data_IF_111370637712
#
_entry.id   IF_111370637712
#
_cell.length_a   1.000
_cell.length_b   1.000
_cell.length_c   1.000
_cell.angle_alpha   90.00
_cell.angle_beta   90.00
_cell.angle_gamma   90.00
#
_symmetry.space_group_name_H-M   'P 1'
#
loop_
_entity.id
_entity.type
_entity.pdbx_description
1 polymer ?
#
# COMPACT_ATOMS: atom_id res chain seq x y z
N UNK A 1 44.02 -6.19 16.67
CA UNK A 1 43.08 -5.42 16.26
C UNK A 1 42.15 -5.45 15.84
N UNK A 2 40.95 -5.73 16.05
CA UNK A 2 39.52 -5.12 15.17
C UNK A 2 39.60 -5.54 13.69
N UNK A 3 38.13 -6.66 13.92
CA UNK A 3 37.10 -6.33 12.94
C UNK A 3 35.94 -7.41 12.93
N UNK A 4 35.23 -7.31 14.37
CA UNK A 4 34.32 -8.26 14.23
C UNK A 4 33.16 -6.96 13.95
N UNK A 5 32.16 -7.08 13.16
CA UNK A 5 31.05 -5.96 13.06
C UNK A 5 30.48 -6.79 11.17
N UNK A 6 29.74 -7.04 11.12
CA UNK A 6 28.24 -6.84 11.23
C UNK A 6 27.23 -7.75 11.20
N UNK A 7 26.79 -8.27 11.97
CA UNK A 7 25.34 -9.13 12.07
C UNK A 7 24.62 -8.18 11.65
N UNK A 8 24.08 -8.12 10.40
CA UNK A 8 22.97 -7.11 9.95
C UNK A 8 21.45 -7.63 10.07
N UNK A 9 20.89 -7.26 11.63
CA UNK A 9 19.92 -7.79 11.82
C UNK A 9 18.87 -6.74 10.78
N UNK A 10 18.36 -7.31 9.57
CA UNK A 10 17.89 -6.16 8.13
C UNK A 10 15.98 -7.32 8.37
N UNK A 11 15.62 -6.98 9.41
CA UNK A 11 14.02 -6.52 9.40
C UNK A 11 13.39 -5.92 10.54
N UNK A 12 13.96 -4.26 10.93
CA UNK A 12 13.35 -4.03 11.45
C UNK A 12 11.90 -2.78 11.06
N UNK A 13 10.84 -3.13 11.00
CA UNK A 13 10.06 -2.06 10.95
C UNK A 13 9.96 -0.66 11.77
N UNK A 14 10.55 0.32 11.28
CA UNK A 14 10.61 1.31 12.53
C UNK A 14 10.02 1.36 13.54
N UNK A 15 8.78 0.94 13.63
CA UNK A 15 7.50 1.21 14.69
C UNK A 15 7.02 -0.32 14.37
N UNK A 16 6.21 -0.73 16.33
CA UNK A 16 6.13 -1.73 16.60
C UNK A 16 4.58 -1.74 15.43
N UNK A 17 4.17 -3.17 14.90
CA UNK A 17 2.91 -3.03 14.29
C UNK A 17 1.90 -3.25 15.12
N UNK A 18 0.75 -2.55 15.07
CA UNK A 18 -0.99 -2.72 15.69
C UNK A 18 -1.83 -3.69 15.53
N UNK A 19 -1.86 -4.53 16.56
CA UNK A 19 -3.22 -5.97 16.42
C UNK A 19 -4.21 -4.91 16.96
N UNK A 20 -5.71 -4.86 16.81
CA UNK A 20 -6.62 -4.73 17.70
C UNK A 20 -7.69 -6.41 17.08
N UNK A 21 -8.00 -6.62 18.92
CA UNK A 21 -8.87 -7.67 19.01
C UNK A 21 -10.40 -7.07 19.18
N UNK A 22 -11.21 -7.76 18.81
CA UNK A 22 -12.81 -7.64 19.36
C UNK A 22 -13.17 -8.66 19.70
N UNK A 23 -14.09 -8.83 21.21
CA UNK A 23 -14.25 -9.92 21.73
C UNK A 23 -15.46 -9.40 22.53
N UNK A 24 -16.46 -9.66 21.91
CA UNK A 24 -17.65 -9.21 22.44
C UNK A 24 -18.01 -7.39 21.77
N UNK A 25 -18.00 -6.63 22.88
CA UNK A 25 -17.99 -4.96 23.03
C UNK A 25 -16.37 -5.26 23.52
N UNK A 26 -15.90 -5.62 23.28
CA UNK A 26 -14.32 -5.41 24.15
C UNK A 26 -13.61 -5.48 22.98
N UNK A 27 -12.94 -4.15 22.72
CA UNK A 27 -11.60 -4.23 21.82
C UNK A 27 -9.81 -3.96 22.49
N UNK A 28 -9.50 -4.43 22.47
CA UNK A 28 -7.90 -4.50 23.18
C UNK A 28 -6.61 -4.46 21.55
N UNK A 29 -5.98 -3.22 21.61
CA UNK A 29 -4.87 -3.30 21.06
C UNK A 29 -3.45 -3.28 21.45
N UNK A 30 -2.86 -3.76 21.05
CA UNK A 30 -1.48 -4.36 21.45
C UNK A 30 -0.28 -4.25 20.19
N UNK A 31 0.73 -3.95 20.54
CA UNK A 31 1.88 -3.71 19.89
C UNK A 31 2.51 -5.27 19.41
N UNK A 32 3.04 -5.92 18.44
CA UNK A 32 2.97 -6.89 17.44
C UNK A 32 2.21 -8.15 17.91
N UNK A 33 0.95 -7.68 18.58
CA UNK A 33 0.05 -9.01 18.43
C UNK A 33 0.16 -9.58 20.04
N UNK A 34 1.28 -9.01 20.84
CA UNK A 34 1.71 -9.76 22.30
C UNK A 34 0.83 -9.38 22.97
N UNK A 35 0.27 -10.01 24.48
CA UNK A 35 -0.09 -9.79 25.04
C UNK A 35 0.50 -8.55 26.28
N UNK A 36 1.81 -8.76 26.47
CA UNK A 36 2.88 -7.51 26.80
C UNK A 36 2.91 -6.43 26.11
N UNK A 37 2.09 -6.66 24.90
CA UNK A 37 2.39 -5.33 24.13
C UNK A 37 0.95 -4.42 24.38
N UNK A 38 0.11 -4.88 25.22
CA UNK A 38 -0.97 -4.30 25.30
C UNK A 38 -0.84 -2.58 25.41
N UNK A 39 -1.62 -1.89 24.35
CA UNK A 39 -1.71 -0.43 24.86
C UNK A 39 -2.81 -0.07 25.23
N UNK A 40 -3.85 -0.13 24.23
CA UNK A 40 -5.12 0.29 24.58
C UNK A 40 -6.71 -0.93 24.92
N UNK A 41 -7.54 -0.52 25.92
CA UNK A 41 -8.17 -1.14 26.01
C UNK A 41 -9.25 -0.21 25.62
N UNK A 42 -10.51 -0.77 24.61
CA UNK A 42 -12.01 -0.31 24.26
C UNK A 42 -12.76 -0.66 24.49
N UNK A 43 -14.06 -0.02 24.06
CA UNK A 43 -15.27 -0.54 23.80
C UNK A 43 -15.73 -0.06 22.67
N UNK A 44 -16.98 -1.18 21.55
CA UNK A 44 -17.35 -0.09 21.08
C UNK A 44 -18.61 -1.29 20.54
N UNK A 45 -19.56 -0.26 20.08
CA UNK A 45 -20.92 -0.72 20.06
C UNK A 45 -21.66 0.24 18.78
N UNK A 46 -22.89 -0.38 18.21
CA UNK A 46 -23.43 0.47 17.22
C UNK A 46 -24.28 1.79 17.66
N UNK A 47 -24.39 1.65 18.69
CA UNK A 47 -25.23 2.84 19.71
C UNK A 47 -24.11 3.98 19.88
N UNK A 48 -22.77 3.90 20.64
CA UNK A 48 -22.41 4.68 21.34
C UNK A 48 -21.12 4.68 20.68
N UNK A 49 -21.01 4.23 19.58
CA UNK A 49 -19.47 4.46 18.77
C UNK A 49 -18.17 3.94 19.75
N UNK A 50 -17.14 3.90 19.51
CA UNK A 50 -15.87 3.59 20.02
C UNK A 50 -15.51 4.85 20.99
N UNK A 51 -15.57 4.00 22.55
CA UNK A 51 -14.99 4.59 23.64
C UNK A 51 -13.44 3.96 24.56
N UNK A 52 -12.69 4.78 24.57
CA UNK A 52 -11.77 4.68 25.33
C UNK A 52 -11.72 4.32 26.87
N UNK A 53 -11.30 3.27 26.99
CA UNK A 53 -11.61 2.51 28.24
C UNK A 53 -10.52 2.99 29.07
N UNK A 54 -9.36 2.65 29.12
CA UNK A 54 -7.76 2.52 29.35
C UNK A 54 -6.48 2.85 28.64
N UNK A 55 -5.50 3.23 28.75
CA UNK A 55 -4.61 3.05 28.32
C UNK A 55 -3.38 2.35 29.10
N UNK A 56 -3.11 1.38 28.77
CA UNK A 56 -2.19 0.66 29.92
C UNK A 56 -0.53 0.60 29.57
N UNK A 57 -0.47 1.40 29.03
CA UNK A 57 1.29 2.45 29.02
C UNK A 57 1.32 3.80 28.79
N UNK A 58 2.46 4.23 29.63
CA UNK A 58 2.70 5.65 29.43
C UNK A 58 3.10 6.02 27.55
N UNK A 59 2.04 6.10 27.04
CA UNK A 59 1.68 5.87 25.21
C UNK A 59 1.95 7.65 24.71
N UNK A 60 2.67 7.69 23.80
CA UNK A 60 2.81 9.21 23.37
C UNK A 60 1.26 9.71 22.95
N UNK A 61 1.18 10.74 22.67
CA UNK A 61 0.34 11.22 22.03
C UNK A 61 -0.18 10.69 19.91
N UNK A 62 1.53 10.42 19.67
CA UNK A 62 1.16 9.61 18.25
C UNK A 62 1.12 8.57 18.63
N UNK A 63 1.37 7.70 19.85
CA UNK A 63 0.56 6.21 19.88
C UNK A 63 -0.23 6.49 20.17
N UNK A 64 -1.03 7.30 20.43
CA UNK A 64 -2.41 7.02 20.81
C UNK A 64 -3.15 7.36 19.88
N UNK A 65 -2.95 8.43 18.99
CA UNK A 65 -3.62 8.04 17.34
C UNK A 65 -3.52 7.04 16.94
N UNK A 66 -2.24 6.21 16.75
CA UNK A 66 -2.42 4.69 15.51
C UNK A 66 -3.00 4.23 16.54
N UNK A 67 -2.99 3.91 18.04
CA UNK A 67 -3.95 2.79 18.75
C UNK A 67 -5.46 2.62 18.43
N UNK A 68 -5.94 4.36 18.27
CA UNK A 68 -7.35 4.77 18.02
C UNK A 68 -7.45 4.40 16.86
N UNK A 69 -6.62 4.25 15.95
CA UNK A 69 -6.77 3.58 14.28
C UNK A 69 -7.08 2.31 14.20
N UNK A 70 -6.09 1.96 14.93
CA UNK A 70 -6.15 0.68 15.17
C UNK A 70 -7.65 -0.15 15.64
N UNK A 71 -7.86 0.54 16.56
CA UNK A 71 -9.33 0.06 17.12
C UNK A 71 -10.40 0.32 15.93
N UNK A 72 -10.51 1.00 15.42
CA UNK A 72 -11.24 1.83 14.49
C UNK A 72 -10.92 0.46 13.65
N UNK A 73 -10.16 0.24 12.55
CA UNK A 73 -9.93 -1.06 12.16
C UNK A 73 -10.72 -2.75 12.69
N UNK A 74 -10.50 -2.53 13.96
CA UNK A 74 -11.52 -3.85 14.40
C UNK A 74 -12.92 -3.25 14.47
N UNK A 75 -13.43 -2.22 14.81
CA UNK A 75 -14.75 -1.89 14.65
C UNK A 75 -15.45 -1.81 13.40
N UNK A 76 -15.10 -1.25 11.95
CA UNK A 76 -15.55 -1.24 10.91
C UNK A 76 -14.88 -2.49 10.49
N UNK A 77 -14.47 -3.74 11.22
CA UNK A 77 -14.71 -5.27 10.38
C UNK A 77 -15.59 -5.69 10.72
N UNK A 78 -16.69 -5.11 12.04
CA UNK A 78 -17.27 -5.92 12.18
C UNK A 78 -18.80 -4.99 11.53
N UNK A 79 -18.51 -3.93 11.79
CA UNK A 79 -19.42 -2.37 11.28
C UNK A 79 -19.19 -2.44 9.53
N UNK A 80 -19.40 -4.00 8.99
CA UNK A 80 -18.73 -3.75 7.54
C UNK A 80 -20.06 -2.49 6.76
N UNK A 81 -20.99 -2.26 7.05
CA UNK A 81 -22.62 -1.49 6.78
C UNK A 81 -21.88 0.33 7.16
N UNK A 82 -21.33 0.23 8.08
CA UNK A 82 -21.55 1.78 8.98
C UNK A 82 -20.07 2.74 7.90
N UNK A 83 -20.74 3.77 7.81
CA UNK A 83 -19.70 4.65 6.84
C UNK A 83 -18.86 5.27 7.84
N UNK A 84 -19.33 5.39 9.26
CA UNK A 84 -18.70 5.99 10.41
C UNK A 84 -19.11 5.36 11.90
N UNK A 85 -18.24 5.99 12.28
CA UNK A 85 -18.07 5.31 13.81
C UNK A 85 -17.76 6.55 14.80
N UNK A 86 -18.57 6.98 15.64
CA UNK A 86 -18.73 8.27 16.65
C UNK A 86 -17.17 7.57 17.63
N UNK A 87 -16.41 8.80 18.01
CA UNK A 87 -15.64 8.65 18.97
C UNK A 87 -15.51 9.23 20.17
N UNK A 88 -15.93 8.67 21.26
CA UNK A 88 -15.72 9.30 22.84
C UNK A 88 -14.06 9.90 22.98
N UNK A 89 -13.98 11.35 22.92
CA UNK A 89 -12.79 11.75 22.86
C UNK A 89 -12.30 11.80 24.53
N UNK A 90 -12.60 11.87 25.72
CA UNK A 90 -12.85 12.34 27.15
C UNK A 90 -11.52 11.49 27.28
N UNK A 91 -10.80 10.84 26.81
CA UNK A 91 -9.55 10.00 27.69
C UNK A 91 -8.31 10.10 26.40
N UNK A 92 -8.45 10.95 25.57
CA UNK A 92 -7.74 10.70 24.23
C UNK A 92 -7.07 12.38 24.93
N UNK A 93 -5.58 11.94 24.50
CA UNK A 93 -4.91 13.37 24.87
C UNK A 93 -5.07 13.77 23.32
N UNK A 94 -4.73 15.58 23.95
CA UNK A 94 -5.45 16.49 23.32
C UNK A 94 -4.56 16.39 21.60
N UNK A 95 -2.91 16.69 22.07
CA UNK A 95 -2.34 16.30 20.49
C UNK A 95 -2.74 15.14 19.66
N UNK A 96 -3.34 14.14 20.40
CA UNK A 96 -3.94 12.99 19.24
C UNK A 96 -5.14 13.47 18.93
N UNK A 97 -5.63 13.74 19.72
CA UNK A 97 -7.09 14.21 19.45
C UNK A 97 -7.23 15.23 17.99
N UNK A 98 -6.21 16.26 18.17
CA UNK A 98 -5.70 17.24 17.11
C UNK A 98 -5.08 16.94 16.20
N UNK A 99 -3.96 15.76 15.94
CA UNK A 99 -3.86 15.00 15.05
C UNK A 99 -4.89 14.30 14.04
N UNK A 100 -5.80 13.89 14.86
CA UNK A 100 -6.88 12.57 14.03
C UNK A 100 -7.79 13.74 13.49
N UNK A 101 -8.22 14.96 14.01
CA UNK A 101 -8.76 15.80 13.62
C UNK A 101 -8.27 16.37 12.21
N UNK A 102 -7.36 16.82 12.21
CA UNK A 102 -5.98 17.61 10.91
C UNK A 102 -5.67 16.76 9.79
N UNK A 103 -5.86 15.30 10.14
CA UNK A 103 -5.34 14.39 9.03
C UNK A 103 -7.00 14.39 8.36
N UNK A 104 -8.17 14.49 8.84
CA UNK A 104 -9.40 14.38 8.21
C UNK A 104 -9.83 13.31 8.10
N UNK A 105 -9.76 12.47 8.86
CA UNK A 105 -10.15 11.15 9.69
C UNK A 105 -11.43 11.31 10.36
N UNK A 106 -11.33 12.21 10.98
CA UNK A 106 -12.41 13.00 12.36
C UNK A 106 -13.29 13.75 11.37
N UNK A 107 -14.74 13.91 11.48
CA UNK A 107 -15.67 15.21 11.10
C UNK A 107 -16.02 15.78 12.36
N UNK A 108 -16.37 17.55 12.30
CA UNK A 108 -16.59 18.41 13.53
C UNK A 108 -17.24 17.38 14.49
N UNK A 109 -17.98 16.56 14.22
CA UNK A 109 -18.67 15.72 15.19
C UNK A 109 -18.09 14.85 16.21
N UNK A 110 -16.94 14.72 15.99
CA UNK A 110 -16.44 13.51 16.24
C UNK A 110 -16.47 11.63 15.39
N UNK A 111 -16.96 11.86 13.89
CA UNK A 111 -17.20 10.80 13.66
C UNK A 111 -16.07 10.63 12.86
N UNK A 112 -15.71 9.29 13.25
CA UNK A 112 -14.73 8.94 12.11
C UNK A 112 -15.31 8.04 10.83
N UNK A 113 -15.09 8.45 10.05
CA UNK A 113 -15.09 8.59 8.62
C UNK A 113 -14.77 7.29 7.97
N UNK A 114 -15.08 5.79 7.21
CA UNK A 114 -14.45 4.94 7.14
C UNK A 114 -13.58 5.02 6.01
N UNK A 115 -13.70 6.19 5.09
CA UNK A 115 -13.05 5.61 3.51
C UNK A 115 -11.62 7.53 3.99
N UNK A 116 -11.74 8.16 4.94
CA UNK A 116 -10.80 8.78 5.48
C UNK A 116 -10.00 8.25 6.14
N UNK A 117 -10.21 6.66 6.86
CA UNK A 117 -9.77 6.23 8.00
C UNK A 117 -9.18 5.40 7.08
N UNK A 118 -9.45 4.85 5.93
CA UNK A 118 -8.72 3.64 5.28
C UNK A 118 -7.66 4.58 4.42
N UNK A 119 -7.50 6.08 4.66
CA UNK A 119 -6.28 6.84 4.00
C UNK A 119 -5.44 7.45 5.06
N UNK A 120 -5.51 7.13 6.25
CA UNK A 120 -4.28 7.19 7.04
C UNK A 120 -2.98 6.54 7.36
N UNK A 121 -2.13 6.86 6.78
CA UNK A 121 -0.61 5.60 6.29
C UNK A 121 -0.77 5.29 7.52
N UNK A 122 -0.54 5.40 8.69
CA UNK A 122 0.23 5.57 10.18
C UNK A 122 0.00 3.75 10.35
N UNK A 123 -1.08 2.85 9.83
CA UNK A 123 -1.58 1.69 9.99
C UNK A 123 -0.69 0.18 8.76
N UNK A 124 -0.74 1.15 7.85
CA UNK A 124 0.07 0.20 7.04
C UNK A 124 1.63 0.31 6.34
N UNK A 125 1.94 1.97 6.14
CA UNK A 125 3.22 2.60 6.10
C UNK A 125 3.96 2.12 6.79
N UNK A 126 5.74 1.53 6.73
CA UNK A 126 6.70 1.44 7.15
C UNK A 126 7.24 2.82 8.01
N UNK A 127 7.24 3.63 6.96
CA UNK A 127 8.19 4.80 6.92
C UNK A 127 6.88 5.58 8.01
N UNK A 128 7.34 6.40 8.77
CA UNK A 128 6.60 7.71 8.96
C UNK A 128 6.07 8.43 7.95
N UNK A 129 5.10 8.45 8.06
CA UNK A 129 4.28 9.25 6.66
C UNK A 129 4.82 10.90 7.04
N UNK A 130 6.28 10.82 6.19
CA UNK A 130 6.17 12.48 6.30
C UNK A 130 4.90 13.20 5.50
N UNK A 131 4.71 14.27 5.73
CA UNK A 131 3.92 15.36 5.83
C UNK A 131 4.35 15.39 4.20
N UNK A 132 3.57 15.23 2.85
CA UNK A 132 4.42 15.32 1.94
C UNK A 132 4.78 16.91 1.54
N UNK A 133 6.17 17.09 1.14
CA UNK A 133 6.68 18.70 1.35
C UNK A 133 6.14 19.53 0.72
N UNK A 134 5.22 20.70 1.38
CA UNK A 134 4.53 21.54 1.07
C UNK A 134 4.60 22.08 -0.05
N UNK A 135 6.09 22.80 -0.49
CA UNK A 135 6.85 22.94 -1.35
C UNK A 135 7.03 22.22 -2.47
N UNK A 136 6.33 22.17 -3.60
CA UNK A 136 7.10 21.59 -4.84
C UNK A 136 8.39 21.65 -5.89
N UNK A 137 9.39 21.22 -5.81
CA UNK A 137 10.38 21.47 -6.76
C UNK A 137 10.39 20.13 -7.96
N UNK A 138 10.44 21.12 -8.85
CA UNK A 138 10.40 20.51 -10.52
C UNK A 138 11.94 20.08 -10.62
N UNK A 139 11.93 18.98 -11.65
CA UNK A 139 12.68 18.60 -12.55
C UNK A 139 12.21 18.32 -14.07
N UNK A 140 12.84 18.41 -15.06
CA UNK A 140 12.65 18.07 -16.74
C UNK A 140 13.55 16.47 -16.55
N UNK A 141 12.51 15.78 -17.65
CA UNK A 141 12.72 14.49 -17.52
C UNK A 141 12.60 14.22 -18.81
N UNK A 142 13.06 13.89 -19.96
CA UNK A 142 12.74 13.32 -21.73
C UNK A 142 11.38 14.10 -21.58
N UNK A 143 12.01 15.91 -21.36
CA UNK A 143 10.83 17.15 -22.34
C UNK A 143 9.69 16.95 -21.35
N UNK A 144 9.62 16.54 -20.57
CA UNK A 144 8.60 16.56 -19.27
C UNK A 144 8.84 17.25 -18.09
N UNK A 145 7.92 18.26 -17.34
CA UNK A 145 8.32 18.81 -16.42
C UNK A 145 7.17 18.07 -15.49
N UNK A 146 7.82 17.87 -14.22
CA UNK A 146 7.17 17.01 -13.22
C UNK A 146 7.67 17.07 -11.38
N UNK A 147 7.13 16.99 -10.57
CA UNK A 147 7.99 17.28 -9.10
C UNK A 147 9.16 16.09 -9.43
N UNK A 148 10.00 16.61 -8.46
CA UNK A 148 10.91 16.06 -7.97
C UNK A 148 10.37 14.96 -6.96
N UNK A 149 10.94 13.30 -7.57
CA UNK A 149 10.76 12.62 -6.63
C UNK A 149 11.63 11.77 -5.79
N UNK A 150 11.26 11.83 -4.76
CA UNK A 150 11.58 11.24 -3.39
C UNK A 150 12.45 10.24 -3.48
N UNK A 151 13.73 9.72 -3.16
CA UNK A 151 14.31 8.20 -3.41
C UNK A 151 13.21 7.63 -2.70
N UNK A 152 13.27 6.09 -3.24
CA UNK A 152 12.28 5.30 -2.62
C UNK A 152 13.23 4.00 -0.62
N UNK A 153 12.24 4.11 -0.07
CA UNK A 153 13.13 3.55 1.03
C UNK A 153 13.30 2.22 0.75
N UNK A 154 14.61 1.71 1.27
CA UNK A 154 14.78 0.08 1.44
C UNK A 154 14.01 -0.66 1.99
N UNK A 155 13.74 -2.13 1.89
CA UNK A 155 13.17 -2.85 2.72
C UNK A 155 11.49 -2.44 2.58
N UNK A 156 10.90 -3.05 3.67
CA UNK A 156 8.99 -3.15 3.40
C UNK A 156 8.68 -1.60 3.47
N UNK A 157 7.60 -1.49 2.94
CA UNK A 157 7.10 -0.29 2.76
C UNK A 157 5.89 -0.42 2.77
N UNK A 158 5.38 -1.52 3.03
CA UNK A 158 3.74 -1.43 3.42
C UNK A 158 3.42 -2.98 3.61
N UNK A 159 2.67 -2.91 4.27
CA UNK A 159 2.06 -4.38 5.35
C UNK A 159 0.46 -4.41 5.19
N UNK A 160 -0.17 -5.05 5.25
CA UNK A 160 -1.94 -5.11 5.57
C UNK A 160 -1.76 -6.57 5.62
N UNK A 161 -2.83 -6.97 6.98
CA UNK A 161 -3.58 -8.37 7.40
C UNK A 161 -4.83 -8.40 6.40
N UNK A 162 -5.07 -9.35 5.75
CA UNK A 162 -6.22 -9.65 4.78
C UNK A 162 -7.13 -10.93 5.73
N UNK A 163 -7.75 -10.31 6.24
CA UNK A 163 -8.49 -11.21 7.41
C UNK A 163 -9.86 -12.52 6.50
N UNK A 164 -9.97 -11.85 5.49
CA UNK A 164 -11.28 -12.84 4.73
C UNK A 164 -9.91 -13.92 3.62
N UNK A 165 -8.56 -13.43 3.39
CA UNK A 165 -8.08 -14.27 2.55
C UNK A 165 -6.95 -15.46 3.74
N UNK A 166 -6.52 -14.10 4.87
CA UNK A 166 -5.78 -15.51 5.99
C UNK A 166 -4.71 -14.55 5.90
N UNK A 167 -3.97 -14.14 5.45
CA UNK A 167 -2.79 -13.76 5.14
C UNK A 167 -2.34 -12.33 4.95
N UNK A 168 -1.19 -12.45 5.52
CA UNK A 168 -0.38 -11.05 5.95
C UNK A 168 0.34 -10.66 4.62
N UNK A 169 -0.33 -9.26 3.54
CA UNK A 169 0.55 -8.95 2.63
C UNK A 169 1.62 -8.30 3.06
N UNK A 170 2.61 -7.96 2.43
CA UNK A 170 3.62 -7.03 2.45
C UNK A 170 3.94 -6.39 0.87
N UNK A 171 4.84 -5.01 1.19
CA UNK A 171 5.08 -4.93 -0.43
C UNK A 171 6.86 -4.21 -0.01
N UNK A 172 8.21 -4.69 -0.35
CA UNK A 172 9.07 -4.50 -0.16
C UNK A 172 9.74 -3.81 -1.76
N UNK A 173 10.66 -2.85 -1.39
CA UNK A 173 11.37 -2.18 -2.69
C UNK A 173 12.50 -3.13 -2.77
N UNK A 174 12.61 -3.58 -4.12
CA UNK A 174 13.45 -4.77 -4.57
C UNK A 174 14.73 -4.59 -4.24
N UNK A 175 15.52 -5.63 -3.97
CA UNK A 175 16.69 -5.62 -3.71
C UNK A 175 17.80 -6.04 -4.42
N UNK A 176 18.95 -6.27 -5.40
CA UNK A 176 19.70 -7.27 -5.70
C UNK A 176 19.97 -8.34 -5.51
N UNK A 177 20.59 -7.94 -3.89
CA UNK A 177 21.37 -8.99 -3.06
C UNK A 177 20.40 -10.58 -3.07
N UNK A 178 18.95 -9.58 -2.73
CA UNK A 178 17.78 -10.52 -2.13
C UNK A 178 16.90 -11.37 -2.82
N UNK A 179 16.67 -10.37 -4.29
CA UNK A 179 15.74 -11.11 -5.06
C UNK A 179 15.98 -11.40 -6.26
N UNK A 180 17.80 -11.27 -6.72
CA UNK A 180 17.56 -11.20 -8.32
C UNK A 180 17.33 -12.63 -8.78
N UNK A 181 17.82 -13.84 -7.73
CA UNK A 181 17.79 -15.20 -8.38
C UNK A 181 16.39 -15.52 -8.61
N UNK A 182 15.61 -15.07 -7.41
CA UNK A 182 14.09 -15.06 -7.64
C UNK A 182 13.00 -14.78 -8.80
N UNK A 183 13.34 -13.15 -9.19
CA UNK A 183 13.03 -12.27 -10.01
C UNK A 183 14.01 -12.98 -11.96
N UNK A 184 14.79 -13.97 -11.75
CA UNK A 184 15.21 -14.06 -12.53
C UNK A 184 14.61 -15.58 -13.38
N UNK A 185 14.14 -16.36 -12.33
CA UNK A 185 13.61 -17.81 -12.20
C UNK A 185 12.13 -17.30 -12.79
N UNK A 186 11.35 -16.31 -12.13
CA UNK A 186 10.22 -15.20 -12.46
C UNK A 186 9.93 -15.28 -13.98
N UNK A 187 10.93 -14.24 -14.59
CA UNK A 187 10.91 -13.63 -16.29
C UNK A 187 11.27 -14.62 -16.82
N UNK A 188 12.10 -16.15 -16.70
CA UNK A 188 12.04 -16.84 -17.63
C UNK A 188 11.04 -17.88 -17.44
N UNK A 189 9.92 -18.07 -16.47
CA UNK A 189 8.47 -18.68 -16.58
C UNK A 189 7.93 -18.17 -18.17
N UNK A 190 7.55 -19.27 -19.04
CA UNK A 190 6.91 -19.11 -20.05
C UNK A 190 5.86 -18.13 -20.10
N UNK A 191 4.81 -18.54 -18.89
CA UNK A 191 3.29 -17.97 -19.06
C UNK A 191 3.94 -16.61 -18.57
N UNK A 192 5.07 -15.69 -17.50
CA UNK A 192 5.56 -14.99 -16.93
C UNK A 192 6.11 -13.80 -18.53
N UNK A 193 7.20 -14.61 -19.17
CA UNK A 193 7.53 -13.99 -20.25
C UNK A 193 6.53 -13.86 -21.68
N UNK A 194 5.59 -14.50 -21.59
CA UNK A 194 4.49 -14.46 -22.59
C UNK A 194 4.14 -12.81 -22.70
N UNK A 195 4.03 -11.90 -21.68
CA UNK A 195 3.35 -10.82 -20.78
C UNK A 195 4.72 -10.02 -21.29
N UNK A 196 5.75 -10.23 -20.01
CA UNK A 196 6.52 -9.49 -19.61
C UNK A 196 7.58 -9.13 -20.51
N UNK A 197 8.53 -10.32 -21.08
CA UNK A 197 9.10 -10.10 -22.34
C UNK A 197 10.37 -9.74 -21.76
N UNK A 198 10.94 -10.16 -20.71
CA UNK A 198 12.24 -10.08 -20.56
C UNK A 198 12.96 -11.74 -19.88
N UNK A 199 12.95 -12.42 -20.58
CA UNK A 199 13.76 -13.78 -20.29
C UNK A 199 15.17 -13.68 -20.55
N UNK A 200 15.79 -14.15 -20.03
CA UNK A 200 17.24 -14.25 -20.34
C UNK A 200 18.44 -14.53 -19.17
N UNK A 201 19.39 -13.85 -19.62
CA UNK A 201 20.35 -14.29 -18.63
C UNK A 201 20.30 -13.83 -17.02
N UNK A 202 20.94 -14.23 -16.04
CA UNK A 202 21.11 -14.20 -14.72
C UNK A 202 21.76 -12.29 -14.86
N UNK A 203 22.45 -12.37 -15.58
CA UNK A 203 22.90 -11.33 -15.41
C UNK A 203 22.69 -9.67 -16.27
N UNK A 204 21.67 -10.47 -17.26
CA UNK A 204 21.00 -9.66 -18.34
C UNK A 204 19.64 -8.85 -16.95
N UNK A 205 19.05 -9.89 -15.90
CA UNK A 205 17.78 -9.55 -14.88
C UNK A 205 18.91 -8.61 -14.10
N UNK A 206 20.13 -8.84 -13.66
CA UNK A 206 20.67 -7.99 -12.71
C UNK A 206 21.31 -6.88 -13.45
N UNK A 207 21.36 -6.32 -14.74
CA UNK A 207 21.68 -4.75 -15.09
C UNK A 207 20.06 -4.57 -15.00
N UNK A 208 19.28 -5.38 -15.50
CA UNK A 208 17.59 -5.21 -15.54
C UNK A 208 17.11 -4.10 -14.19
N UNK A 209 17.64 -5.31 -13.12
CA UNK A 209 17.11 -4.47 -11.71
C UNK A 209 17.80 -3.42 -11.29
N UNK A 210 19.24 -3.34 -11.60
CA UNK A 210 20.26 -2.32 -11.26
C UNK A 210 19.43 -0.95 -11.99
N UNK A 211 19.54 -1.12 -13.32
CA UNK A 211 18.46 -0.15 -14.17
C UNK A 211 17.48 0.47 -13.59
N UNK A 212 16.31 -0.02 -13.21
CA UNK A 212 15.01 -0.18 -12.54
C UNK A 212 15.45 0.63 -11.09
N UNK A 213 16.07 0.27 -10.19
CA UNK A 213 16.72 0.91 -8.75
C UNK A 213 17.12 2.18 -9.06
N UNK A 214 17.89 2.45 -10.33
CA UNK A 214 18.21 3.70 -10.82
C UNK A 214 17.46 4.82 -11.68
N UNK A 215 16.05 4.44 -11.62
CA UNK A 215 15.07 5.58 -12.21
C UNK A 215 14.34 5.89 -11.57
N UNK A 216 14.21 6.93 -11.26
CA UNK A 216 13.37 7.82 -9.97
C UNK A 216 12.10 7.76 -10.32
N UNK A 217 11.83 7.73 -11.13
CA UNK A 217 10.22 7.46 -11.66
C UNK A 217 9.48 6.06 -11.48
N UNK A 218 10.35 5.09 -11.18
CA UNK A 218 9.75 3.64 -10.83
C UNK A 218 10.53 3.14 -9.88
N UNK A 219 9.55 2.76 -8.85
CA UNK A 219 9.60 1.96 -7.58
C UNK A 219 9.53 0.32 -8.27
N UNK A 220 9.99 -0.54 -8.10
CA UNK A 220 10.65 -2.05 -8.06
C UNK A 220 10.08 -2.33 -6.27
N UNK A 221 9.04 -3.19 -6.28
CA UNK A 221 8.68 -3.43 -5.53
C UNK A 221 8.24 -5.19 -5.61
N UNK A 222 8.60 -5.75 -4.46
CA UNK A 222 8.17 -7.32 -4.24
C UNK A 222 7.21 -7.51 -3.51
N UNK A 223 6.05 -8.34 -3.62
CA UNK A 223 4.89 -8.63 -3.01
C UNK A 223 5.06 -9.80 -2.41
N UNK A 224 4.73 -10.36 -1.07
CA UNK A 224 4.91 -11.38 -0.31
C UNK A 224 3.47 -11.45 0.45
N UNK A 225 3.20 -12.83 0.87
CA UNK A 225 2.06 -13.38 0.86
C UNK A 225 2.76 -14.21 2.46
N UNK A 226 2.96 -13.70 3.95
CA UNK A 226 3.60 -14.53 5.16
C UNK A 226 5.13 -14.11 5.46
N UNK A 227 5.85 -13.02 4.47
CA UNK A 227 7.04 -12.96 3.91
C UNK A 227 7.09 -14.43 2.63
N UNK A 228 6.61 -14.52 1.84
CA UNK A 228 6.77 -15.76 0.97
C UNK A 228 6.76 -14.92 -0.30
N UNK A 229 7.67 -14.81 -0.79
CA UNK A 229 7.24 -13.52 -2.27
C UNK A 229 7.04 -14.24 -3.13
N UNK A 230 6.37 -13.42 -3.82
CA UNK A 230 5.19 -14.48 -5.04
C UNK A 230 5.33 -13.71 -6.22
N UNK A 231 5.60 -11.88 -6.36
CA UNK A 231 5.03 -11.11 -7.49
C UNK A 231 6.33 -10.15 -7.71
N UNK A 232 6.29 -9.43 -8.74
CA UNK A 232 7.80 -8.19 -8.92
C UNK A 232 6.34 -7.60 -9.64
N UNK A 233 6.71 -5.84 -8.81
CA UNK A 233 5.67 -5.10 -9.19
C UNK A 233 6.44 -3.53 -9.84
N UNK A 234 5.92 -2.73 -10.83
CA UNK A 234 7.18 -1.36 -11.21
C UNK A 234 5.43 -0.22 -10.68
N UNK A 235 5.97 0.22 -9.81
CA UNK A 235 4.89 1.37 -9.74
C UNK A 235 5.46 2.62 -10.32
N UNK A 236 5.26 2.99 -11.17
CA UNK A 236 6.07 4.28 -11.72
C UNK A 236 4.74 5.58 -11.59
N UNK A 237 5.58 7.02 -12.07
CA UNK A 237 4.87 8.38 -12.17
C UNK A 237 4.50 7.86 -13.36
N UNK A 238 2.97 8.49 -13.59
CA UNK A 238 2.39 8.52 -14.94
C UNK A 238 3.02 9.41 -15.74
N UNK A 239 3.13 10.61 -15.57
CA UNK A 239 3.90 12.07 -16.34
C UNK A 239 5.01 11.03 -16.91
N UNK A 240 6.05 10.51 -16.29
CA UNK A 240 7.31 10.14 -16.76
C UNK A 240 7.23 9.08 -17.67
N UNK A 241 6.60 8.31 -17.73
CA UNK A 241 6.59 6.75 -18.24
C UNK A 241 5.77 7.07 -19.59
N UNK A 242 6.35 5.77 -20.59
CA UNK A 242 6.07 5.83 -21.68
C UNK A 242 4.26 6.20 -22.06
N UNK A 243 3.57 5.49 -21.33
CA UNK A 243 2.27 5.85 -20.90
C UNK A 243 1.88 7.20 -20.80
N UNK A 244 2.34 8.37 -19.95
CA UNK A 244 2.19 9.56 -20.32
C UNK A 244 1.06 10.54 -21.68
N UNK A 245 1.40 9.59 -23.13
CA UNK A 245 0.58 10.53 -24.09
C UNK A 245 -0.70 10.37 -24.21
N UNK A 246 -1.39 8.81 -23.43
CA UNK A 246 -1.85 8.05 -23.59
C UNK A 246 -3.10 8.66 -22.58
N UNK A 247 -2.44 8.87 -21.29
CA UNK A 247 -2.71 8.73 -19.71
C UNK A 247 -4.06 9.80 -19.65
N UNK A 248 -3.36 10.81 -19.90
CA UNK A 248 -3.13 12.78 -20.06
C UNK A 248 -3.06 12.58 -17.99
N UNK A 249 -2.06 11.89 -17.96
CA UNK A 249 -1.54 11.93 -16.47
C UNK A 249 -1.31 13.28 -15.76
N UNK A 250 -2.02 13.91 -14.50
CA UNK A 250 -1.41 14.72 -13.66
C UNK A 250 -0.33 14.43 -12.82
N UNK A 251 0.75 15.44 -12.47
CA UNK A 251 1.93 15.45 -11.90
C UNK A 251 2.02 14.01 -10.69
N UNK A 252 0.77 13.80 -9.97
CA UNK A 252 1.00 12.73 -8.90
C UNK A 252 0.02 11.42 -9.29
N UNK A 253 -0.33 11.45 -10.61
CA UNK A 253 -0.88 9.86 -10.83
C UNK A 253 0.41 8.82 -11.20
N UNK A 254 -0.08 7.76 -10.70
CA UNK A 254 0.52 6.68 -10.66
C UNK A 254 0.17 5.49 -11.70
N UNK A 255 1.39 5.03 -11.64
CA UNK A 255 0.75 3.62 -13.00
C UNK A 255 1.25 2.09 -12.43
N UNK A 256 1.07 1.11 -12.84
CA UNK A 256 1.37 0.10 -12.00
C UNK A 256 1.61 -1.17 -13.74
N UNK A 257 2.85 -1.81 -13.64
CA UNK A 257 3.12 -3.34 -14.45
C UNK A 257 3.37 -4.17 -13.08
N UNK A 258 2.60 -5.41 -13.73
CA UNK A 258 2.96 -6.56 -12.44
C UNK A 258 2.78 -7.80 -13.35
N UNK A 259 3.35 -8.66 -12.46
CA UNK A 259 3.84 -9.84 -12.74
C UNK A 259 3.52 -10.99 -11.28
N UNK A 260 3.15 -12.12 -11.45
CA UNK A 260 2.98 -13.12 -10.59
C UNK A 260 3.58 -14.39 -11.03
N UNK A 261 4.68 -14.71 -10.15
CA UNK A 261 5.83 -15.39 -10.93
C UNK A 261 5.63 -17.00 -10.25
N UNK A 262 4.91 -16.90 -8.37
CA UNK A 262 4.74 -17.74 -8.22
C UNK A 262 2.97 -18.56 -8.28
N UNK A 263 3.23 -19.86 -8.62
CA UNK A 263 2.20 -20.75 -8.68
C UNK A 263 1.12 -20.84 -7.74
N UNK A 264 1.47 -20.87 -6.56
CA UNK A 264 1.14 -20.96 -5.37
C UNK A 264 -0.59 -19.73 -5.24
N UNK A 265 0.35 -18.56 -4.99
CA UNK A 265 -0.15 -17.13 -5.14
C UNK A 265 -0.88 -16.68 -6.53
N UNK A 266 -1.64 -17.78 -6.70
CA UNK A 266 -2.11 -16.93 -8.62
C UNK A 266 -3.40 -17.74 -8.28
N UNK A 267 -4.21 -16.37 -9.29
CA UNK A 267 -6.09 -17.30 -8.42
C UNK A 267 -7.44 -15.93 -8.34
N UNK A 268 -8.27 -16.19 -8.26
CA UNK A 268 -9.33 -15.01 -7.99
C UNK A 268 -9.13 -14.59 -7.05
N UNK A 269 -8.92 -15.77 -5.73
CA UNK A 269 -8.18 -14.89 -4.16
C UNK A 269 -7.49 -14.14 -3.76
N UNK A 270 -6.32 -15.00 -4.46
CA UNK A 270 -5.16 -14.29 -4.33
C UNK A 270 -4.76 -13.13 -4.92
N UNK A 271 -5.61 -12.52 -5.91
CA UNK A 271 -5.46 -11.02 -6.92
C UNK A 271 -6.79 -10.25 -5.89
N UNK A 272 -7.77 -10.58 -5.52
CA UNK A 272 -8.67 -9.56 -4.63
C UNK A 272 -7.92 -9.72 -3.69
N UNK A 273 -6.62 -10.41 -3.13
CA UNK A 273 -6.04 -10.39 -1.58
C UNK A 273 -5.04 -8.97 -2.13
N UNK A 274 -4.33 -9.43 -3.01
CA UNK A 274 -3.08 -8.29 -3.81
C UNK A 274 -3.30 -6.95 -4.12
N UNK A 275 -4.47 -7.73 -4.96
CA UNK A 275 -4.34 -5.87 -6.03
C UNK A 275 -5.26 -4.86 -5.21
N UNK A 276 -5.95 -4.58 -4.78
CA UNK A 276 -6.19 -3.52 -4.03
C UNK A 276 -5.24 -3.29 -2.88
N UNK A 277 -4.44 -4.45 -2.15
CA UNK A 277 -3.77 -3.79 -1.48
C UNK A 277 -2.73 -2.79 -2.09
N UNK A 278 -2.10 -3.27 -3.20
CA UNK A 278 -0.96 -2.98 -3.96
C UNK A 278 -1.62 -1.18 -4.22
N UNK A 279 -2.88 -0.80 -4.95
CA UNK A 279 -3.64 0.28 -5.13
C UNK A 279 -3.54 0.94 -3.89
N UNK A 280 -4.19 0.58 -3.00
CA UNK A 280 -4.01 1.09 -1.91
C UNK A 280 -2.71 1.77 -1.24
N UNK A 281 -1.58 1.32 -1.09
CA UNK A 281 -0.47 1.22 -1.45
C UNK A 281 0.09 2.50 -2.03
N UNK A 282 0.15 2.41 -2.86
CA UNK A 282 -0.08 3.37 -4.12
C UNK A 282 -0.42 4.96 -3.48
N UNK A 283 -2.23 4.96 -3.60
CA UNK A 283 -2.89 6.23 -2.62
C UNK A 283 -2.17 6.57 -1.55
N UNK A 284 -1.52 5.74 -0.54
CA UNK A 284 -0.91 5.92 0.55
C UNK A 284 0.48 6.63 0.62
N UNK A 285 0.98 6.52 -0.89
CA UNK A 285 2.64 6.54 -0.53
C UNK A 285 3.08 8.22 -1.01
N UNK A 286 2.01 8.31 -1.71
CA UNK A 286 1.71 10.22 -1.98
C UNK A 286 0.20 10.08 -1.58
N UNK A 287 0.04 11.26 -0.90
CA UNK A 287 -1.49 11.56 -0.76
C UNK A 287 -2.16 12.23 -1.69
N UNK A 288 -1.25 13.05 -2.59
CA UNK A 288 -1.42 13.57 -3.91
C UNK A 288 -1.97 13.07 -5.20
N UNK A 289 -1.60 11.30 -4.96
CA UNK A 289 -2.22 10.60 -6.17
C UNK A 289 -3.44 10.40 -6.18
N UNK A 290 -4.01 11.17 -6.97
CA UNK A 290 -5.30 11.00 -7.27
C UNK A 290 -6.24 9.77 -8.42
N UNK A 291 -5.01 9.34 -9.26
CA UNK A 291 -5.63 7.86 -9.88
C UNK A 291 -4.58 7.28 -9.96
N UNK A 292 -4.97 5.41 -10.33
CA UNK A 292 -3.83 4.87 -10.52
C UNK A 292 -4.29 4.00 -12.26
N UNK A 293 -3.04 4.23 -13.14
CA UNK A 293 -3.46 3.88 -14.40
C UNK A 293 -2.89 2.65 -14.64
N UNK A 294 -3.31 1.67 -15.36
CA UNK A 294 -2.77 0.66 -15.88
C UNK A 294 -3.02 -0.09 -17.58
N UNK A 295 -2.30 -0.81 -18.00
CA UNK A 295 -2.59 -0.66 -19.67
C UNK A 295 -1.92 -2.03 -20.03
N UNK A 296 -2.85 -3.13 -19.19
CA UNK A 296 -2.86 -4.56 -20.26
C UNK A 296 -3.17 -4.87 -21.86
N UNK A 297 -2.52 -5.42 -22.01
CA UNK A 297 -2.93 -6.17 -23.57
C UNK A 297 -4.84 -6.40 -23.11
N UNK A 298 -4.95 -5.26 -24.65
CA UNK A 298 -6.66 -5.46 -24.44
C UNK A 298 -7.63 -6.93 -25.16
N UNK A 299 -6.74 -7.59 -25.41
CA UNK A 299 -7.29 -9.15 -25.23
C UNK A 299 -7.02 -9.89 -23.96
N UNK A 300 -5.69 -9.47 -23.33
CA UNK A 300 -5.96 -10.38 -21.60
C UNK A 300 -7.37 -9.78 -20.59
N UNK A 301 -8.12 -10.38 -21.45
CA UNK A 301 -9.82 -10.59 -20.91
C UNK A 301 -9.63 -10.84 -18.90
N UNK A 302 -8.68 -12.14 -18.61
CA UNK A 302 -8.91 -11.78 -17.47
C UNK A 302 -8.20 -11.11 -16.73
N UNK A 303 -7.03 -10.49 -16.95
CA UNK A 303 -6.66 -9.14 -16.32
C UNK A 303 -7.72 -8.32 -16.17
N UNK A 304 -8.34 -7.72 -17.31
CA UNK A 304 -9.40 -6.62 -17.06
C UNK A 304 -10.46 -7.08 -16.38
N UNK A 305 -10.72 -8.21 -16.38
CA UNK A 305 -12.15 -8.17 -15.06
C UNK A 305 -11.67 -8.30 -13.61
N UNK A 306 -10.20 -9.05 -13.20
CA UNK A 306 -10.02 -8.00 -12.09
C UNK A 306 -9.65 -6.92 -12.09
N UNK A 307 -9.11 -6.29 -12.71
CA UNK A 307 -8.95 -4.39 -12.59
C UNK A 307 -10.37 -3.78 -12.82
N UNK A 308 -11.52 -4.74 -13.47
CA UNK A 308 -12.80 -3.74 -13.11
C UNK A 308 -13.14 -4.07 -11.58
N UNK A 309 -13.50 -5.01 -11.18
CA UNK A 309 -13.91 -6.22 -10.09
C UNK A 309 -13.12 -5.08 -8.98
N UNK A 310 -12.01 -4.44 -8.95
CA UNK A 310 -10.73 -3.76 -8.40
C UNK A 310 -11.26 -1.81 -8.60
N UNK A 311 -12.21 -1.17 -9.33
CA UNK A 311 -12.92 -0.19 -9.38
C UNK A 311 -11.75 0.24 -10.92
N UNK A 312 -11.32 -0.35 -11.44
CA UNK A 312 -10.73 0.47 -12.69
C UNK A 312 -11.73 0.03 -13.78
N UNK A 313 -11.57 1.39 -14.15
CA UNK A 313 -12.97 2.16 -15.47
C UNK A 313 -11.73 1.73 -16.76
N UNK A 314 -12.39 1.28 -17.40
CA UNK A 314 -11.83 1.40 -19.26
C UNK A 314 -12.08 2.93 -20.08
N UNK A 315 -10.76 3.26 -20.28
CA UNK A 315 -10.76 4.73 -20.68
C UNK A 315 -10.71 4.83 -22.47
N UNK A 316 -9.35 3.85 -22.60
CA UNK A 316 -9.30 3.81 -24.08
C UNK A 316 -8.22 2.73 -24.83
N UNK A 317 -8.64 2.83 -25.87
CA UNK A 317 -7.38 2.21 -26.69
C UNK A 317 -6.08 2.79 -27.12
N UNK A 318 -4.60 1.88 -27.76
CA UNK A 318 -4.11 2.51 -27.94
C UNK A 318 -3.23 1.74 -28.19
N UNK A 319 -2.42 1.66 -29.11
CA UNK A 319 -1.06 0.78 -29.66
C UNK A 319 0.19 1.19 -29.18
N UNK A 320 0.98 0.78 -28.65
CA UNK A 320 2.47 0.81 -28.27
C UNK A 320 3.14 -0.35 -29.63
N UNK A 321 4.54 -0.43 -29.84
CA UNK A 321 5.15 -1.14 -30.72
C UNK A 321 4.96 -2.75 -30.58
N UNK A 322 4.67 -3.09 -29.42
CA UNK A 322 4.82 -4.42 -28.93
C UNK A 322 3.24 -4.88 -29.15
N UNK A 323 2.44 -4.46 -28.46
CA UNK A 323 0.46 -4.63 -27.75
C UNK A 323 -0.59 -3.36 -28.28
N UNK A 324 -1.31 -4.26 -28.90
CA UNK A 324 -2.51 -2.83 -28.48
C UNK A 324 -2.71 -3.50 -27.24
N UNK A 325 -2.66 -2.13 -26.53
CA UNK A 325 -3.27 -1.83 -24.88
C UNK A 325 -4.67 -1.21 -24.86
N UNK A 326 -4.83 -1.39 -23.77
CA UNK A 326 -6.27 -0.97 -23.17
C UNK A 326 -6.26 0.14 -21.66
N UNK A 327 -5.96 1.24 -22.19
CA UNK A 327 -5.80 1.88 -20.95
C UNK A 327 -7.04 1.66 -19.78
N UNK A 328 -6.85 1.48 -18.65
CA UNK A 328 -7.39 1.23 -17.53
C UNK A 328 -7.08 2.53 -16.35
N UNK A 329 -8.42 3.06 -15.49
CA UNK A 329 -8.04 3.79 -14.47
C UNK A 329 -8.80 3.48 -13.39
N UNK A 330 -8.14 3.82 -12.34
CA UNK A 330 -9.03 4.05 -10.73
C UNK A 330 -8.56 4.97 -10.33
N UNK A 331 -9.55 5.88 -9.97
CA UNK A 331 -9.55 7.59 -9.39
C UNK A 331 -9.43 6.79 -7.55
N UNK A 332 -9.44 8.04 -6.52
CA UNK A 332 -8.98 7.64 -5.32
C UNK A 332 -10.60 7.61 -4.65
N UNK A 333 -11.07 8.72 -5.41
CA UNK A 333 -12.76 8.11 -4.59
C UNK A 333 -13.53 7.13 -4.67
N UNK A 334 -13.31 6.60 -5.94
CA UNK A 334 -13.86 5.18 -6.25
C UNK A 334 -13.13 4.20 -6.05
N UNK A 335 -12.17 4.64 -5.62
CA UNK A 335 -11.23 3.16 -4.40
C UNK A 335 -12.05 3.23 -3.32
N UNK A 336 -11.96 4.43 -2.73
CA UNK A 336 -12.16 4.38 -0.91
C UNK A 336 -13.39 4.57 -0.75
N UNK A 337 -14.42 4.80 -1.53
CA UNK A 337 -15.62 4.44 -1.58
C UNK A 337 -16.52 3.37 -1.76
N UNK A 338 -15.47 2.52 -2.39
CA UNK A 338 -15.56 1.05 -2.35
C UNK A 338 -15.52 0.46 -0.94
N UNK A 339 -15.49 -1.34 -1.26
CA UNK A 339 -15.19 -2.20 -0.26
C UNK A 339 -14.10 -2.91 0.05
N UNK A 340 -13.25 -2.29 -1.02
CA UNK A 340 -11.60 -2.91 -1.49
C UNK A 340 -11.02 -2.98 0.47
N UNK A 341 -11.00 -2.55 0.87
CA UNK A 341 -10.25 -2.46 2.48
C UNK A 341 -11.22 -2.62 3.86
#
# INVERSE_FOLDING_TARGET
MHADFIRSDMNTFKQPSLAAYLEGDAITVAEDGRAEGIVLHARWTRETGLRIVEWCKGISPLGQRRAVLAAFGAAFGVAGDSKSIALDIDKLHRDAFHSLRHSGVLTAQNLCMRDAWAQQPDLWLSRDASTPHAALSFAMTDGARHPRRAPYADGVVYARDVPEFGHRFTLQTACVAQHLEQLHAWMNEPRVNAFWGEAGTLDAHRAYLERVLSTPHVHPLIGAFDGEPFGYFEAYWAKEDRIAPFAASTDFDRGLHMLVGDTRWRGADCVAAWLPSLVHYLFLDDPRTQAVVCEPRHDNARMIDYLKQHGFSRIAHFDFPHKRALLMRVVREAFFDGRHL
#
